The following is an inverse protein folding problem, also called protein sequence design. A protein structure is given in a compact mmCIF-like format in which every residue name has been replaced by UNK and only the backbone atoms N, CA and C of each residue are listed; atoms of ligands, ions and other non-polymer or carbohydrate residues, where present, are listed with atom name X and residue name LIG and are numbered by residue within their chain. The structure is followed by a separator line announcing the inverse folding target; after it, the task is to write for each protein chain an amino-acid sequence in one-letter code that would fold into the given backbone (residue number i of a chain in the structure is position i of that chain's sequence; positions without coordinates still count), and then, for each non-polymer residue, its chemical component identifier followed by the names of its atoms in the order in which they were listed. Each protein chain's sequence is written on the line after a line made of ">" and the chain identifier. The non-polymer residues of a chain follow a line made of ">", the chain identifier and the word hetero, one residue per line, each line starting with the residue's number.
data_IF_598583965196
#
_entry.id   IF_598583965196
#
_cell.length_a   1.000
_cell.length_b   1.000
_cell.length_c   1.000
_cell.angle_alpha   90.00
_cell.angle_beta   90.00
_cell.angle_gamma   90.00
#
_symmetry.space_group_name_H-M   'P 1'
#
loop_
_entity.id
_entity.type
_entity.pdbx_description
1 polymer ?
#
# COMPACT_ATOMS: atom_id res chain seq x y z
N UNK A 1 38.79 -4.59 -14.75
CA UNK A 1 37.25 -5.28 -14.58
C UNK A 1 37.23 -4.49 -13.19
N UNK A 2 36.29 -2.92 -13.22
CA UNK A 2 36.08 -2.62 -11.54
C UNK A 2 34.99 -3.34 -11.01
N UNK A 3 35.05 -4.36 -10.28
CA UNK A 3 33.54 -4.74 -9.59
C UNK A 3 33.11 -3.63 -8.82
N UNK A 4 32.74 -2.78 -8.57
CA UNK A 4 31.96 -1.96 -7.88
C UNK A 4 31.11 -2.67 -6.71
N UNK A 5 32.05 -2.90 -5.39
CA UNK A 5 30.87 -3.56 -4.75
C UNK A 5 30.98 -2.47 -3.74
N UNK A 6 29.85 -2.59 -3.65
CA UNK A 6 28.71 -1.45 -2.55
C UNK A 6 28.45 -2.00 -1.38
N UNK A 7 29.13 -1.54 0.04
CA UNK A 7 28.12 -2.39 1.29
C UNK A 7 26.99 -1.98 1.69
N UNK A 8 26.02 -3.58 1.32
CA UNK A 8 24.59 -3.41 1.44
C UNK A 8 23.64 -3.35 0.75
N UNK A 9 24.42 -3.20 -0.77
CA UNK A 9 23.85 -2.55 -1.97
C UNK A 9 24.04 -4.13 -2.85
N UNK A 10 23.09 -4.60 -3.09
CA UNK A 10 23.48 -5.85 -4.67
C UNK A 10 23.11 -5.44 -5.90
N UNK A 11 24.39 -5.88 -6.32
CA UNK A 11 24.25 -5.55 -7.94
C UNK A 11 23.61 -6.32 -9.30
N UNK A 12 22.66 -6.32 -10.01
CA UNK A 12 21.90 -7.42 -10.32
C UNK A 12 21.60 -6.60 -11.59
N UNK A 13 21.90 -7.86 -12.60
CA UNK A 13 21.20 -7.23 -13.85
C UNK A 13 19.53 -7.25 -14.36
N UNK A 14 18.96 -5.97 -15.09
CA UNK A 14 17.47 -5.51 -14.94
C UNK A 14 17.88 -4.57 -16.79
N UNK A 15 16.70 -4.74 -17.41
CA UNK A 15 16.76 -4.16 -18.11
C UNK A 15 16.15 -2.19 -18.39
N UNK A 16 17.39 -1.68 -18.07
CA UNK A 16 17.26 -0.66 -17.95
C UNK A 16 16.28 0.42 -18.94
N UNK A 17 15.35 1.28 -18.44
CA UNK A 17 14.29 1.87 -19.88
C UNK A 17 14.96 2.85 -20.22
N UNK A 18 16.06 3.36 -19.74
CA UNK A 18 16.79 4.60 -20.94
C UNK A 18 17.47 3.69 -21.83
N UNK A 19 18.38 2.92 -21.09
CA UNK A 19 19.78 2.16 -22.18
C UNK A 19 18.77 1.25 -22.85
N UNK A 20 17.44 0.72 -22.93
CA UNK A 20 16.74 -0.33 -23.57
C UNK A 20 17.47 -1.46 -23.68
N UNK A 21 18.80 -1.71 -22.74
CA UNK A 21 19.27 -3.13 -22.67
C UNK A 21 19.70 -3.58 -21.69
N UNK A 22 19.88 -4.75 -21.19
CA UNK A 22 20.57 -5.07 -19.68
C UNK A 22 21.63 -4.56 -19.52
N UNK A 23 21.68 -4.07 -18.06
CA UNK A 23 22.93 -3.57 -17.91
C UNK A 23 23.04 -3.80 -16.29
N UNK A 24 23.87 -3.17 -15.58
CA UNK A 24 23.79 -3.60 -14.60
C UNK A 24 23.32 -2.50 -13.46
N UNK A 25 22.13 -3.13 -12.67
CA UNK A 25 21.22 -2.16 -11.77
C UNK A 25 22.32 -2.41 -10.60
N UNK A 26 21.71 -1.19 -9.56
CA UNK A 26 22.19 -1.09 -8.32
C UNK A 26 20.45 -1.38 -7.35
N UNK A 27 20.16 -1.95 -6.78
CA UNK A 27 19.21 -2.09 -5.63
C UNK A 27 19.19 -1.41 -4.27
N UNK A 28 18.79 -0.04 -4.72
CA UNK A 28 18.65 0.93 -3.50
C UNK A 28 17.67 0.85 -2.75
N UNK A 29 17.76 0.57 -1.12
CA UNK A 29 16.88 0.55 -0.61
C UNK A 29 16.93 1.77 0.99
N UNK A 30 16.14 2.49 0.64
CA UNK A 30 16.09 4.25 1.58
C UNK A 30 14.79 3.99 1.76
N UNK A 31 14.83 5.50 2.93
CA UNK A 31 13.78 5.69 3.45
C UNK A 31 13.13 6.79 2.89
N UNK A 32 11.74 7.19 2.81
CA UNK A 32 11.06 8.52 1.90
C UNK A 32 9.92 8.78 2.80
N UNK A 33 9.69 9.81 3.31
CA UNK A 33 8.75 10.54 3.49
C UNK A 33 7.55 11.09 2.89
N UNK A 34 6.26 9.41 3.49
CA UNK A 34 4.75 10.11 2.27
C UNK A 34 3.96 10.86 3.15
N UNK A 35 3.56 12.47 2.64
CA UNK A 35 2.55 13.39 3.39
C UNK A 35 1.13 12.57 3.63
N UNK A 36 0.56 11.66 4.28
CA UNK A 36 -0.79 11.61 4.20
C UNK A 36 -1.58 12.42 5.44
N UNK A 37 -2.61 13.20 4.95
CA UNK A 37 -3.68 13.99 5.56
C UNK A 37 -2.27 14.68 6.25
N UNK A 38 -1.65 15.30 6.25
CA UNK A 38 -1.20 16.43 7.00
C UNK A 38 0.05 15.46 7.90
N UNK A 39 -0.02 14.33 7.78
CA UNK A 39 1.17 13.83 8.41
C UNK A 39 2.13 13.20 7.52
N UNK A 40 3.74 13.21 7.96
CA UNK A 40 4.29 12.55 7.42
C UNK A 40 4.63 11.19 7.71
N UNK A 41 4.60 9.86 6.87
CA UNK A 41 4.90 9.45 7.30
C UNK A 41 6.14 8.49 6.69
N UNK A 42 6.96 8.18 7.30
CA UNK A 42 8.45 7.21 6.63
C UNK A 42 7.85 5.97 6.83
N UNK A 43 8.42 5.64 5.48
CA UNK A 43 8.21 4.82 4.41
C UNK A 43 9.81 4.19 4.22
N UNK A 44 10.04 2.56 3.90
CA UNK A 44 11.17 2.05 3.55
C UNK A 44 10.87 2.01 1.67
N UNK A 45 11.74 2.29 1.27
CA UNK A 45 10.85 2.52 -0.62
C UNK A 45 12.41 1.51 -1.24
N UNK A 46 12.27 0.75 -2.22
CA UNK A 46 13.46 0.22 -2.82
C UNK A 46 13.16 0.25 -4.51
N UNK A 47 14.07 0.61 -5.31
CA UNK A 47 14.28 1.37 -6.41
C UNK A 47 15.95 0.82 -6.95
N UNK A 48 15.54 0.65 -8.09
CA UNK A 48 16.67 0.19 -9.01
C UNK A 48 17.68 1.40 -9.51
N UNK A 49 18.90 1.95 -9.41
CA UNK A 49 19.57 2.64 -10.71
C UNK A 49 20.27 1.82 -11.65
N UNK A 50 20.60 1.92 -12.68
CA UNK A 50 21.29 1.94 -13.48
C UNK A 50 22.84 2.37 -13.51
N UNK A 51 23.97 1.16 -14.17
CA UNK A 51 25.31 1.71 -13.70
C UNK A 51 25.70 2.94 -14.34
N UNK A 52 25.42 2.64 -15.60
CA UNK A 52 25.71 3.20 -16.90
C UNK A 52 25.04 4.24 -17.60
N UNK A 53 23.89 4.49 -17.22
CA UNK A 53 23.16 6.13 -17.31
C UNK A 53 22.56 6.95 -16.20
N UNK A 54 22.84 5.76 -14.92
CA UNK A 54 22.20 6.71 -13.64
C UNK A 54 21.30 7.41 -13.63
N UNK A 55 19.88 5.92 -14.43
CA UNK A 55 18.68 6.58 -14.20
C UNK A 55 18.50 5.49 -13.07
N UNK A 56 17.69 6.52 -12.47
CA UNK A 56 16.82 5.43 -11.32
C UNK A 56 14.85 5.52 -11.47
N UNK A 57 14.79 3.88 -11.35
CA UNK A 57 13.33 3.47 -11.94
C UNK A 57 12.82 2.39 -10.82
N UNK A 58 11.73 2.40 -11.08
CA UNK A 58 10.94 1.75 -10.02
C UNK A 58 11.00 0.32 -10.07
N UNK A 59 11.10 -0.29 -8.71
CA UNK A 59 10.84 -1.90 -8.69
C UNK A 59 9.39 -2.70 -8.48
N UNK A 60 8.96 -2.26 -9.83
CA UNK A 60 7.55 -2.44 -10.08
C UNK A 60 6.63 -3.91 -9.77
N UNK A 61 7.13 -4.58 -8.63
CA UNK A 61 6.79 -6.41 -9.04
C UNK A 61 5.31 -5.84 -7.47
N UNK A 62 5.71 -5.60 -6.62
CA UNK A 62 5.14 -5.99 -5.76
C UNK A 62 5.23 -4.78 -4.64
N UNK A 63 5.61 -3.73 -4.96
CA UNK A 63 6.07 -2.51 -3.46
C UNK A 63 5.68 -1.12 -3.90
N UNK A 64 4.22 -0.64 -3.41
CA UNK A 64 3.83 0.59 -3.72
C UNK A 64 3.84 1.27 -2.19
N UNK A 65 4.49 2.27 -2.30
CA UNK A 65 5.17 3.07 -1.45
C UNK A 65 4.27 3.86 -0.96
N UNK A 66 2.76 4.14 -1.23
CA UNK A 66 2.06 4.87 -1.22
C UNK A 66 1.02 3.62 -0.21
N UNK A 67 0.54 2.71 -0.57
CA UNK A 67 0.27 1.63 0.51
C UNK A 67 0.24 1.27 1.86
N UNK A 68 2.10 1.25 1.51
CA UNK A 68 2.61 1.03 2.44
C UNK A 68 2.43 2.12 3.86
N UNK A 69 2.36 3.31 3.53
CA UNK A 69 1.83 4.75 4.14
C UNK A 69 0.50 4.58 4.50
N UNK A 70 -0.42 4.19 4.24
CA UNK A 70 -1.70 4.04 4.12
C UNK A 70 -1.77 2.94 5.33
N UNK A 71 -1.23 2.24 5.32
CA UNK A 71 -1.31 0.90 5.97
C UNK A 71 -0.21 1.21 7.44
N UNK A 72 0.51 1.96 7.86
CA UNK A 72 1.10 2.80 8.62
C UNK A 72 0.42 3.66 9.11
N UNK A 73 -0.37 4.86 8.65
CA UNK A 73 -1.32 5.79 8.88
C UNK A 73 -2.50 4.87 9.45
N UNK A 74 -3.06 4.03 9.05
CA UNK A 74 -3.78 2.65 9.95
C UNK A 74 -3.55 2.86 11.08
N UNK A 75 -2.74 2.21 11.31
CA UNK A 75 -2.29 1.42 12.49
C UNK A 75 -1.67 2.35 13.53
N UNK A 76 -1.04 3.76 12.96
CA UNK A 76 -1.03 5.24 13.87
C UNK A 76 -2.29 5.43 14.79
N UNK A 77 -3.29 5.03 13.78
CA UNK A 77 -4.40 5.72 14.13
C UNK A 77 -5.78 4.89 14.22
N UNK A 78 -5.35 3.41 14.85
CA UNK A 78 -6.61 2.46 14.91
C UNK A 78 -7.39 2.35 13.60
N UNK A 79 -7.31 2.55 12.86
CA UNK A 79 -8.24 2.53 11.56
C UNK A 79 -8.43 1.06 11.43
N UNK A 80 -9.58 0.65 10.87
CA UNK A 80 -9.29 -0.76 10.18
C UNK A 80 -8.71 -0.84 8.88
N UNK A 81 -7.64 -1.82 8.38
CA UNK A 81 -7.09 -2.48 7.75
C UNK A 81 -7.98 -3.12 6.58
N UNK A 82 -7.56 -2.75 4.85
CA UNK A 82 -8.69 -3.61 3.98
C UNK A 82 -8.60 -4.62 4.46
N UNK A 83 -8.04 -5.54 4.92
CA UNK A 83 -8.23 -7.10 5.04
C UNK A 83 -9.01 -7.51 6.42
N UNK A 84 -9.34 -6.60 7.06
CA UNK A 84 -10.21 -6.57 8.29
C UNK A 84 -11.49 -6.42 7.96
N UNK A 85 -11.45 -5.28 7.23
CA UNK A 85 -13.10 -4.97 6.49
C UNK A 85 -13.79 -6.68 5.42
N UNK A 86 -12.32 -6.79 4.63
CA UNK A 86 -12.93 -7.99 4.39
C UNK A 86 -13.10 -9.30 5.12
N UNK A 87 -12.10 -9.43 5.74
CA UNK A 87 -12.91 -10.24 6.74
C UNK A 87 -13.69 -10.37 7.28
N UNK A 88 -14.16 -9.49 8.24
CA UNK A 88 -15.36 -9.73 9.00
C UNK A 88 -16.49 -9.54 7.66
N UNK A 89 -16.67 -8.82 7.02
CA UNK A 89 -17.47 -9.22 5.67
C UNK A 89 -18.15 -10.40 5.33
N UNK A 90 -17.13 -11.27 5.01
CA UNK A 90 -16.72 -12.18 4.51
C UNK A 90 -17.47 -13.28 5.81
N UNK A 91 -17.43 -12.95 7.15
CA UNK A 91 -17.65 -13.55 8.27
C UNK A 91 -19.44 -13.58 8.06
N UNK A 92 -19.61 -12.78 7.91
CA UNK A 92 -21.30 -12.78 7.82
C UNK A 92 -22.23 -13.04 6.65
N UNK A 93 -21.10 -13.24 5.82
CA UNK A 93 -21.78 -13.86 4.58
C UNK A 93 -22.26 -12.75 3.38
N UNK A 94 -21.68 -11.16 3.77
CA UNK A 94 -22.55 -10.42 2.54
C UNK A 94 -21.18 -10.02 1.72
N UNK A 95 -22.12 -9.89 0.32
CA UNK A 95 -21.11 -9.12 -0.36
C UNK A 95 -20.91 -7.94 -0.22
N UNK A 96 -20.06 -7.23 -1.10
CA UNK A 96 -19.30 -5.70 -0.58
C UNK A 96 -21.08 -5.07 -1.06
N UNK A 97 -21.70 -5.05 -1.97
CA UNK A 97 -23.30 -4.39 -2.16
C UNK A 97 -23.63 -4.38 -0.75
N UNK A 98 -23.60 -5.65 -0.78
CA UNK A 98 -25.22 -6.06 0.72
C UNK A 98 -24.64 -4.98 1.99
N UNK A 99 -23.15 -5.11 1.98
CA UNK A 99 -22.48 -4.70 2.60
C UNK A 99 -22.35 -2.49 2.80
N UNK A 100 -22.50 -1.95 1.48
CA UNK A 100 -22.68 -0.67 0.99
C UNK A 100 -23.87 -0.60 1.26
N UNK A 101 -25.04 -1.44 0.93
CA UNK A 101 -26.62 -0.92 1.09
C UNK A 101 -27.05 -0.56 2.77
N UNK A 102 -26.14 -2.02 3.93
CA UNK A 102 -26.01 -1.55 5.32
C UNK A 102 -25.91 -0.06 5.67
N UNK A 103 -24.47 0.24 4.88
CA UNK A 103 -23.92 1.66 5.25
C UNK A 103 -24.27 2.34 4.46
N UNK A 104 -25.61 2.82 3.60
CA UNK A 104 -25.88 3.64 2.82
C UNK A 104 -24.68 4.36 1.80
N UNK A 105 -23.58 3.27 1.50
CA UNK A 105 -22.52 3.83 0.88
C UNK A 105 -22.74 3.36 -0.82
N UNK A 106 -22.40 4.50 -1.82
CA UNK A 106 -22.14 3.71 -3.04
C UNK A 106 -21.86 2.86 -3.50
N UNK A 107 -22.07 2.25 -4.50
CA UNK A 107 -21.33 0.86 -4.72
C UNK A 107 -20.60 0.53 -4.61
N UNK A 108 -19.60 1.64 -5.47
CA UNK A 108 -17.67 1.65 -5.54
C UNK A 108 -17.09 2.07 -3.93
N UNK A 109 -17.48 2.29 -2.97
CA UNK A 109 -17.30 3.25 -1.89
C UNK A 109 -16.31 1.83 -1.42
N UNK A 110 -17.07 0.41 -0.64
CA UNK A 110 -16.31 -0.17 -0.44
C UNK A 110 -15.14 -1.06 -1.19
N UNK A 111 -16.01 -0.98 -2.32
CA UNK A 111 -14.52 -1.72 -2.94
C UNK A 111 -13.06 -0.99 -3.27
N UNK A 112 -13.64 0.43 -3.22
CA UNK A 112 -12.14 1.39 -3.15
C UNK A 112 -11.55 0.96 -1.71
N UNK A 113 -12.39 1.15 -0.97
CA UNK A 113 -11.48 0.67 0.86
C UNK A 113 -11.03 -0.83 0.95
N UNK A 114 -11.79 -1.54 0.31
CA UNK A 114 -10.95 -3.00 0.32
C UNK A 114 -9.70 -3.15 -0.83
N UNK A 115 -9.71 -2.17 -1.26
CA UNK A 115 -8.61 -2.33 -2.20
C UNK A 115 -7.29 -1.36 -2.01
N UNK A 116 -7.35 -0.41 -0.96
CA UNK A 116 -6.17 -0.21 -0.53
C UNK A 116 -6.42 1.52 -0.22
N UNK A 117 -6.87 1.92 -1.23
CA UNK A 117 -7.28 3.68 -0.59
C UNK A 117 -7.90 4.32 0.75
N UNK A 118 -7.37 4.90 1.27
CA UNK A 118 -7.73 5.31 2.72
C UNK A 118 -9.26 5.67 3.10
N UNK A 119 -9.67 5.23 4.00
CA UNK A 119 -11.15 5.46 4.19
C UNK A 119 -11.10 7.14 4.77
N UNK A 120 -12.08 7.44 5.32
CA UNK A 120 -12.90 8.63 6.18
C UNK A 120 -12.77 8.59 7.09
N UNK A 121 -12.90 9.47 8.33
CA UNK A 121 -12.84 9.25 9.27
C UNK A 121 -14.94 8.57 9.63
N UNK A 122 -15.15 9.50 8.68
CA UNK A 122 -16.78 9.12 9.35
C UNK A 122 -16.99 7.76 8.63
N UNK A 123 -16.54 7.51 7.31
CA UNK A 123 -17.22 6.38 7.34
C UNK A 123 -15.97 5.14 8.12
N UNK A 124 -14.75 5.32 8.76
CA UNK A 124 -14.37 4.14 9.44
C UNK A 124 -15.23 3.96 11.21
N UNK A 125 -15.92 5.14 11.38
CA UNK A 125 -17.18 4.65 12.27
C UNK A 125 -17.59 4.70 11.79
N UNK A 126 -18.63 4.56 10.96
CA UNK A 126 -19.85 3.69 10.16
C UNK A 126 -19.16 2.60 10.25
N UNK A 127 -18.18 1.59 9.60
CA UNK A 127 -17.62 0.21 9.72
C UNK A 127 -17.32 0.09 11.57
N UNK A 128 -16.97 0.73 12.07
CA UNK A 128 -17.01 0.41 13.28
C UNK A 128 -18.41 0.12 13.89
N UNK A 129 -19.49 0.95 13.85
CA UNK A 129 -20.12 0.70 15.04
C UNK A 129 -21.07 -0.51 14.15
N UNK A 130 -21.18 -0.70 13.05
CA UNK A 130 -21.85 -1.70 11.92
C UNK A 130 -20.87 -3.13 12.53
N UNK A 131 -20.04 -3.11 12.52
CA UNK A 131 -19.57 -4.33 13.23
C UNK A 131 -19.76 -4.48 14.89
N UNK A 132 -19.71 -3.32 15.87
CA UNK A 132 -20.30 -3.72 17.04
C UNK A 132 -21.61 -4.13 16.87
N UNK A 133 -22.77 -3.52 16.19
CA UNK A 133 -24.09 -4.02 15.81
C UNK A 133 -24.37 -5.25 15.76
N UNK A 134 -23.46 -5.81 14.94
CA UNK A 134 -23.73 -6.98 13.89
C UNK A 134 -23.53 -8.19 15.10
N UNK A 135 -22.47 -8.09 16.02
CA UNK A 135 -21.73 -8.69 16.96
C UNK A 135 -22.54 -8.81 18.43
N UNK A 136 -23.41 -7.42 18.85
CA UNK A 136 -24.39 -7.63 19.37
C UNK A 136 -25.55 -8.37 19.47
N UNK A 137 -26.05 -8.35 17.55
CA UNK A 137 -27.29 -8.74 17.80
C UNK A 137 -26.87 -10.27 16.91
N UNK A 138 -26.07 -10.76 17.71
CA UNK A 138 -25.96 -12.59 16.97
C UNK A 138 -26.72 -13.46 17.53
#
# INVERSE_FOLDING_TARGET
>A
MLTLSYPGIEVMKRICPNCEKETDVLEIKTKESIAVRNENIEVDVEYFKCTECGVSFENTRDYDALEVAYKKYRCRHDMLQPAEIIEWRKHYGLTQKELGQILSWGGATLNRYENGPLQSEAHEKSLRLAMIYRFKNR
#
